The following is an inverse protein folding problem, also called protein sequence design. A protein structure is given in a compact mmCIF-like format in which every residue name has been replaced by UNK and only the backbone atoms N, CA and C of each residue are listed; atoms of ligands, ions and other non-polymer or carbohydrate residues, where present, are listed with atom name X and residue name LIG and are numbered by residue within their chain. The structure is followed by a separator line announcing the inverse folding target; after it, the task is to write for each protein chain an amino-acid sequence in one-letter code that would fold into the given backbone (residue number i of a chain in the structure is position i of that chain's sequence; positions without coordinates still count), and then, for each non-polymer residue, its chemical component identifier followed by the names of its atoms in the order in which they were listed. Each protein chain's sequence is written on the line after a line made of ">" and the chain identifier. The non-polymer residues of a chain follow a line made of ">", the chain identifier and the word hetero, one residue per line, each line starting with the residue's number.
data_IF_358835895995
#
_entry.id   IF_358835895995
#
_cell.length_a   1.000
_cell.length_b   1.000
_cell.length_c   1.000
_cell.angle_alpha   90.00
_cell.angle_beta   90.00
_cell.angle_gamma   90.00
#
_symmetry.space_group_name_H-M   'P 1'
#
loop_
_entity.id
_entity.type
_entity.pdbx_description
1 polymer ?
#
# COMPACT_ATOMS: atom_id res chain seq x y z
N UNK A 1 -25.78 25.38 -33.98
CA UNK A 1 -25.12 23.84 -34.45
C UNK A 1 -23.85 24.79 -33.14
N UNK A 2 -24.05 24.05 -31.90
CA UNK A 2 -23.22 24.34 -31.40
C UNK A 2 -21.84 23.02 -31.42
N UNK A 3 -20.78 23.99 -31.82
CA UNK A 3 -19.68 23.22 -31.11
C UNK A 3 -19.82 22.53 -29.99
N UNK A 4 -18.70 21.21 -30.22
CA UNK A 4 -18.52 20.42 -28.80
C UNK A 4 -17.05 21.27 -28.52
N UNK A 5 -17.59 21.56 -27.22
CA UNK A 5 -16.77 22.09 -26.37
C UNK A 5 -15.58 21.40 -25.73
N UNK A 6 -14.32 22.01 -26.42
CA UNK A 6 -13.08 21.71 -25.93
C UNK A 6 -13.00 21.46 -25.03
N UNK A 7 -12.89 20.46 -23.91
CA UNK A 7 -12.57 19.98 -22.78
C UNK A 7 -11.46 20.91 -22.19
N UNK A 8 -10.92 21.47 -21.15
CA UNK A 8 -9.64 22.25 -20.41
C UNK A 8 -8.91 20.84 -20.95
N UNK A 9 -7.51 21.13 -20.81
CA UNK A 9 -6.16 20.49 -21.52
C UNK A 9 -5.93 19.33 -19.54
N UNK A 10 -6.08 19.38 -18.85
CA UNK A 10 -6.32 19.19 -17.71
C UNK A 10 -7.05 17.46 -17.73
N UNK A 11 -8.73 18.04 -18.29
CA UNK A 11 -9.64 16.78 -18.22
C UNK A 11 -9.54 15.38 -18.26
N UNK A 12 -8.88 15.12 -19.86
CA UNK A 12 -8.04 13.93 -19.93
C UNK A 12 -7.63 13.93 -19.08
N UNK A 13 -6.24 14.15 -18.81
CA UNK A 13 -5.21 13.59 -17.56
C UNK A 13 -5.46 13.39 -16.07
N UNK A 14 -6.73 13.91 -15.41
CA UNK A 14 -6.99 13.02 -13.96
C UNK A 14 -7.79 11.88 -14.63
N UNK A 15 -8.43 11.73 -15.50
CA UNK A 15 -9.17 10.46 -15.60
C UNK A 15 -8.02 9.25 -16.26
N UNK A 16 -7.21 9.81 -16.84
CA UNK A 16 -6.50 8.84 -16.91
C UNK A 16 -5.41 8.21 -15.99
N UNK A 17 -4.61 8.88 -15.02
CA UNK A 17 -4.15 9.33 -14.07
C UNK A 17 -5.06 7.98 -12.86
N UNK A 18 -6.20 8.58 -12.72
CA UNK A 18 -7.42 7.70 -11.98
C UNK A 18 -7.72 6.38 -12.30
N UNK A 19 -7.39 5.99 -13.32
CA UNK A 19 -7.80 4.07 -14.24
C UNK A 19 -6.69 3.81 -14.01
N UNK A 20 -5.36 4.22 -14.59
CA UNK A 20 -4.09 3.45 -14.13
C UNK A 20 -4.10 3.34 -12.73
N UNK A 21 -4.46 4.47 -11.63
CA UNK A 21 -3.99 4.07 -10.67
C UNK A 21 -5.26 2.66 -9.78
N UNK A 22 -6.34 2.85 -10.30
CA UNK A 22 -7.05 2.25 -9.86
C UNK A 22 -6.31 0.64 -10.39
N UNK A 23 -6.28 0.55 -11.56
CA UNK A 23 -5.73 -0.24 -12.54
C UNK A 23 -4.05 -0.96 -11.24
N UNK A 24 -3.62 -0.24 -10.91
CA UNK A 24 -2.52 -0.21 -9.92
C UNK A 24 -2.50 -0.65 -9.17
N UNK A 25 -3.83 -0.01 -8.07
CA UNK A 25 -4.05 -1.09 -6.84
C UNK A 25 -4.60 -1.73 -7.27
N UNK A 26 -5.66 -2.27 -7.76
CA UNK A 26 -6.41 -3.53 -8.43
C UNK A 26 -5.30 -5.02 -8.17
N UNK A 27 -4.62 -4.65 -9.35
CA UNK A 27 -3.22 -5.80 -9.36
C UNK A 27 -2.21 -5.83 -8.34
N UNK A 28 -2.06 -5.25 -7.58
CA UNK A 28 -0.89 -5.13 -6.33
C UNK A 28 -2.09 -5.73 -5.10
N UNK A 29 -3.29 -5.57 -5.03
CA UNK A 29 -3.97 -5.80 -4.34
C UNK A 29 -4.40 -7.26 -4.94
N UNK A 30 -4.42 -7.65 -5.76
CA UNK A 30 -4.27 -9.11 -6.15
C UNK A 30 -3.11 -9.70 -5.69
N UNK A 31 -1.73 -9.52 -5.97
CA UNK A 31 -0.71 -9.91 -5.68
C UNK A 31 -0.36 -10.11 -4.40
N UNK A 32 -0.96 -9.43 -3.38
CA UNK A 32 -0.55 -8.97 -1.90
C UNK A 32 -1.76 -10.12 -1.22
N UNK A 33 -2.87 -9.89 -1.62
CA UNK A 33 -3.82 -10.94 -1.19
C UNK A 33 -3.65 -12.12 -1.55
N UNK A 34 -3.60 -12.42 -2.55
CA UNK A 34 -2.87 -13.86 -3.12
C UNK A 34 -2.02 -14.43 -1.52
N UNK A 35 -0.83 -13.82 -1.23
CA UNK A 35 0.32 -14.29 -0.11
C UNK A 35 -0.38 -14.69 0.76
N UNK A 36 -1.55 -13.48 1.77
CA UNK A 36 -2.03 -13.48 2.60
C UNK A 36 -2.61 -15.03 3.34
N UNK A 37 -3.40 -15.64 2.58
CA UNK A 37 -3.91 -16.88 2.91
C UNK A 37 -3.22 -18.03 3.42
N UNK A 38 -1.78 -18.25 2.40
CA UNK A 38 -0.89 -19.50 2.91
C UNK A 38 -0.01 -19.25 3.53
N UNK A 39 0.27 -17.88 3.78
CA UNK A 39 1.59 -17.18 4.47
C UNK A 39 2.11 -17.86 5.99
N UNK A 40 0.89 -18.59 6.26
CA UNK A 40 1.46 -19.18 7.65
C UNK A 40 1.72 -20.57 7.40
N UNK A 41 1.82 -21.25 6.03
CA UNK A 41 1.61 -22.55 5.60
C UNK A 41 3.20 -22.36 5.07
N UNK A 42 3.57 -21.01 4.18
CA UNK A 42 4.84 -21.07 3.99
C UNK A 42 5.87 -20.62 5.11
N UNK A 43 5.43 -19.74 6.18
CA UNK A 43 6.21 -20.33 7.31
C UNK A 43 6.35 -21.15 7.88
N UNK A 44 5.38 -22.75 8.05
CA UNK A 44 5.73 -23.57 8.53
C UNK A 44 6.19 -24.51 7.74
N UNK A 45 6.51 -24.26 6.40
CA UNK A 45 7.29 -25.25 5.56
C UNK A 45 8.95 -24.67 5.57
N UNK A 46 8.80 -23.32 5.81
CA UNK A 46 10.67 -23.39 5.92
C UNK A 46 10.92 -23.03 7.28
N UNK A 47 10.61 -23.35 8.14
CA UNK A 47 10.96 -24.01 10.05
C UNK A 47 11.75 -22.82 9.96
N UNK A 48 11.79 -23.18 11.66
CA UNK A 48 12.62 -22.09 12.09
C UNK A 48 14.31 -22.42 12.31
N UNK A 49 15.56 -21.57 12.42
CA UNK A 49 16.46 -22.07 12.91
C UNK A 49 16.70 -21.86 14.23
N UNK A 50 16.05 -20.91 14.79
CA UNK A 50 16.01 -20.66 16.04
C UNK A 50 15.36 -21.40 16.99
N UNK A 51 14.81 -22.71 16.73
CA UNK A 51 13.84 -23.64 17.36
C UNK A 51 12.50 -22.74 17.87
N UNK A 52 12.17 -21.82 17.13
CA UNK A 52 10.59 -20.79 17.22
C UNK A 52 9.45 -21.44 17.14
N UNK A 53 8.29 -21.81 17.84
CA UNK A 53 7.33 -21.78 17.14
C UNK A 53 7.01 -21.30 15.70
N UNK A 54 6.04 -22.19 14.91
CA UNK A 54 5.30 -21.83 13.90
C UNK A 54 4.44 -20.27 13.62
N UNK A 55 3.62 -20.88 14.92
CA UNK A 55 2.35 -19.45 15.30
C UNK A 55 3.08 -18.34 15.66
N UNK A 56 4.26 -18.58 16.40
CA UNK A 56 4.62 -17.04 16.97
C UNK A 56 5.30 -16.84 16.09
N UNK A 57 6.11 -17.66 14.92
CA UNK A 57 6.34 -16.82 13.72
C UNK A 57 5.89 -16.23 12.79
N UNK A 58 4.83 -16.35 12.88
CA UNK A 58 3.68 -16.42 11.94
C UNK A 58 3.14 -14.81 12.55
N UNK A 59 2.93 -14.99 13.79
CA UNK A 59 2.30 -13.73 14.32
C UNK A 59 3.08 -12.33 13.83
N UNK A 60 4.56 -13.03 14.32
CA UNK A 60 5.96 -12.06 13.91
C UNK A 60 5.85 -11.47 12.33
N UNK A 61 5.74 -11.97 11.20
CA UNK A 61 5.86 -12.11 9.63
C UNK A 61 4.51 -10.78 10.01
N UNK A 62 3.07 -10.92 10.28
CA UNK A 62 2.09 -9.86 10.19
C UNK A 62 2.35 -8.72 11.03
N UNK A 63 2.90 -8.96 12.36
CA UNK A 63 3.22 -7.78 13.14
C UNK A 63 4.32 -7.13 12.46
N UNK A 64 4.93 -7.82 12.49
CA UNK A 64 6.52 -6.95 12.28
C UNK A 64 6.13 -6.19 10.82
N UNK A 65 5.68 -6.22 9.81
CA UNK A 65 5.37 -5.71 8.37
C UNK A 65 4.50 -4.34 8.98
N UNK A 66 3.50 -4.58 9.72
CA UNK A 66 2.57 -3.48 10.36
C UNK A 66 2.83 -2.58 10.82
N UNK A 67 3.86 -3.10 11.75
CA UNK A 67 4.42 -2.09 13.28
C UNK A 67 5.50 -0.95 12.35
N UNK A 68 6.40 -1.63 11.26
CA UNK A 68 7.05 -1.12 10.74
C UNK A 68 6.42 -0.35 9.47
N UNK A 69 5.65 -0.72 9.11
CA UNK A 69 4.91 0.62 8.49
C UNK A 69 4.21 1.11 8.98
N UNK A 70 3.22 1.27 10.10
CA UNK A 70 3.45 2.39 11.04
C UNK A 70 4.19 3.48 11.52
N UNK A 71 5.17 3.06 11.55
CA UNK A 71 6.33 3.81 11.99
C UNK A 71 6.87 4.38 10.62
N UNK A 72 6.79 4.18 9.49
CA UNK A 72 7.27 4.50 8.35
C UNK A 72 6.22 5.52 7.83
N UNK A 73 4.88 4.96 7.68
CA UNK A 73 3.73 5.86 6.96
C UNK A 73 4.04 7.69 7.07
N UNK A 74 4.18 8.06 8.84
CA UNK A 74 4.31 9.32 8.27
C UNK A 74 5.49 10.30 7.45
N UNK A 75 6.83 9.19 7.56
CA UNK A 75 8.46 10.05 6.97
C UNK A 75 7.72 9.63 5.31
N UNK A 76 7.20 8.84 5.13
CA UNK A 76 6.71 8.49 3.21
C UNK A 76 5.83 9.60 3.47
N UNK A 77 4.55 10.01 3.93
CA UNK A 77 3.60 10.96 3.67
C UNK A 77 4.46 12.23 3.65
N UNK A 78 5.54 12.68 4.77
CA UNK A 78 6.19 14.35 4.76
C UNK A 78 6.82 13.93 3.65
N UNK A 79 7.45 12.98 2.86
CA UNK A 79 8.36 12.61 1.93
C UNK A 79 7.79 12.98 0.52
N UNK A 80 6.50 12.61 0.03
CA UNK A 80 5.64 12.89 -0.81
C UNK A 80 5.32 13.97 -0.55
N UNK A 81 4.84 14.72 0.10
CA UNK A 81 4.64 16.02 -0.03
C UNK A 81 5.62 17.07 0.00
N UNK A 82 7.05 16.73 -0.01
CA UNK A 82 8.02 17.06 -0.24
C UNK A 82 8.59 17.29 -1.52
N UNK A 83 8.73 16.09 -2.10
CA UNK A 83 9.10 15.51 -3.35
C UNK A 83 8.34 14.89 -4.48
N UNK A 84 7.14 14.55 -4.12
CA UNK A 84 5.91 14.58 -5.37
C UNK A 84 5.50 13.15 -4.68
N UNK A 85 4.05 12.72 -5.15
CA UNK A 85 3.52 11.60 -4.52
C UNK A 85 4.04 10.55 -5.41
N UNK A 86 3.85 11.28 -7.08
CA UNK A 86 4.85 10.18 -7.68
C UNK A 86 5.57 9.17 -7.49
N UNK A 87 6.41 9.79 -7.26
CA UNK A 87 7.92 9.32 -6.95
C UNK A 87 7.66 8.40 -5.90
N UNK A 88 6.96 8.53 -4.53
CA UNK A 88 6.86 7.87 -3.67
C UNK A 88 5.86 5.99 -3.63
N UNK A 89 5.01 6.44 -4.37
CA UNK A 89 4.30 5.59 -5.19
C UNK A 89 5.06 4.52 -5.85
N UNK A 90 6.26 4.66 -6.95
CA UNK A 90 7.17 4.46 -7.89
C UNK A 90 7.83 3.35 -6.91
N UNK A 91 9.06 3.93 -5.62
CA UNK A 91 9.60 3.89 -4.94
C UNK A 91 8.84 2.38 -4.20
N UNK A 92 7.60 2.80 -3.99
CA UNK A 92 7.13 1.47 -3.06
C UNK A 92 6.39 0.40 -3.83
N UNK A 93 6.10 0.43 -5.56
CA UNK A 93 6.05 -0.43 -6.01
C UNK A 93 7.32 -1.36 -6.61
N UNK A 94 8.33 -0.39 -6.87
CA UNK A 94 9.64 -1.44 -7.57
C UNK A 94 10.29 -2.06 -6.24
N UNK A 95 10.36 -0.94 -4.65
CA UNK A 95 10.80 -1.35 -3.45
C UNK A 95 10.16 -2.57 -2.94
N UNK A 96 8.62 -2.75 -3.18
CA UNK A 96 8.03 -3.53 -2.53
C UNK A 96 8.22 -4.79 -4.05
N UNK A 97 8.66 -4.89 -4.88
CA UNK A 97 9.05 -5.88 -6.35
C UNK A 97 10.13 -6.39 -5.82
N UNK A 98 11.45 -5.79 -5.47
CA UNK A 98 12.30 -6.31 -5.05
C UNK A 98 12.13 -7.45 -3.66
N UNK A 99 11.95 -6.96 -2.81
CA UNK A 99 11.58 -7.43 -1.93
C UNK A 99 10.74 -8.92 -1.60
N UNK A 100 9.83 -8.80 -2.54
CA UNK A 100 8.89 -9.93 -2.64
C UNK A 100 9.97 -10.97 -3.32
N UNK A 101 10.83 -9.98 -4.42
CA UNK A 101 11.36 -11.10 -5.46
C UNK A 101 12.28 -11.78 -4.33
N UNK A 102 12.77 -11.33 -3.25
CA UNK A 102 13.56 -11.79 -2.80
C UNK A 102 13.08 -12.72 -1.37
N UNK A 103 11.82 -12.80 -1.05
CA UNK A 103 11.47 -13.35 -0.27
C UNK A 103 10.50 -14.98 -0.29
N UNK A 104 10.94 -14.89 -2.09
CA UNK A 104 10.84 -16.41 -2.90
C UNK A 104 12.22 -16.76 -2.68
N UNK A 105 13.75 -16.46 -2.45
CA UNK A 105 14.24 -16.95 -1.87
C UNK A 105 14.92 -17.12 -0.32
N UNK A 106 14.14 -17.22 0.74
CA UNK A 106 14.11 -17.14 2.11
C UNK A 106 14.04 -18.51 2.50
N UNK A 107 15.11 -19.14 3.56
CA UNK A 107 15.44 -20.32 4.00
C UNK A 107 14.98 -20.42 4.97
N UNK A 108 14.26 -19.71 5.54
CA UNK A 108 13.86 -19.86 7.02
C UNK A 108 12.99 -18.92 7.06
N UNK A 109 12.33 -19.13 7.89
CA UNK A 109 11.09 -18.14 8.77
C UNK A 109 11.84 -16.68 9.22
N UNK A 110 12.44 -16.76 9.79
CA UNK A 110 13.12 -15.65 10.46
C UNK A 110 13.37 -14.61 9.83
N UNK A 111 14.59 -15.02 8.57
CA UNK A 111 14.76 -14.36 7.45
C UNK A 111 13.60 -13.58 6.75
N UNK A 112 12.12 -14.31 6.11
CA UNK A 112 11.09 -13.88 5.87
C UNK A 112 10.49 -12.58 6.73
N UNK A 113 10.64 -12.87 7.98
CA UNK A 113 10.12 -12.10 9.41
C UNK A 113 11.06 -11.08 8.70
N UNK A 114 12.29 -10.62 8.80
CA UNK A 114 13.77 -9.49 8.53
C UNK A 114 13.03 -9.15 6.88
N UNK A 115 12.51 -9.74 5.81
CA UNK A 115 12.26 -9.43 4.65
C UNK A 115 11.23 -8.26 4.98
N UNK A 116 10.03 -8.87 5.73
CA UNK A 116 8.81 -8.26 5.47
C UNK A 116 8.67 -7.17 6.69
N UNK A 117 9.85 -7.04 7.61
CA UNK A 117 10.29 -5.90 8.58
C UNK A 117 10.09 -4.29 7.53
N UNK A 118 11.61 -4.70 6.78
CA UNK A 118 12.39 -4.40 5.82
C UNK A 118 11.02 -3.72 4.71
N UNK A 119 10.39 -4.74 3.88
CA UNK A 119 8.88 -4.42 3.44
C UNK A 119 8.15 -3.43 4.23
N UNK A 120 7.77 -3.36 5.27
CA UNK A 120 6.69 -2.21 5.59
C UNK A 120 7.40 -0.89 6.10
N UNK A 121 8.99 -1.04 6.06
CA UNK A 121 9.52 0.10 6.10
C UNK A 121 9.54 0.93 4.46
N UNK A 122 9.66 -0.13 3.86
CA UNK A 122 9.96 0.99 2.05
C UNK A 122 8.00 0.88 1.41
N UNK A 123 7.31 -0.17 1.83
CA UNK A 123 5.79 0.35 1.10
C UNK A 123 4.66 0.55 1.76
N UNK A 124 5.12 1.59 2.86
CA UNK A 124 3.86 2.69 3.63
C UNK A 124 3.49 3.67 2.61
N UNK A 125 3.08 3.73 1.35
CA UNK A 125 2.48 5.00 0.46
C UNK A 125 0.99 4.53 -0.26
N UNK A 126 0.41 3.95 0.45
CA UNK A 126 -1.05 3.78 0.07
C UNK A 126 -1.50 5.42 0.30
N UNK A 127 -1.43 6.53 1.50
CA UNK A 127 -2.08 7.33 1.82
C UNK A 127 -1.03 8.44 0.34
N UNK A 128 -0.20 8.19 0.12
CA UNK A 128 0.58 8.88 -1.29
C UNK A 128 -0.37 8.49 -2.50
N UNK A 129 -0.71 7.24 -2.79
CA UNK A 129 -1.43 6.97 -3.71
C UNK A 129 -3.09 7.66 -3.67
N UNK A 130 -3.18 7.40 -2.74
CA UNK A 130 -4.90 8.25 -2.77
C UNK A 130 -4.79 9.38 -2.77
N UNK A 131 -4.03 10.56 -2.52
CA UNK A 131 -3.49 11.40 -2.36
C UNK A 131 -2.96 12.26 -3.81
N UNK A 132 -2.30 11.46 -4.46
CA UNK A 132 -1.96 11.77 -6.15
C UNK A 132 -2.85 12.07 -6.86
N UNK A 133 -4.32 11.44 -7.16
CA UNK A 133 -5.26 10.93 -7.24
C UNK A 133 -6.14 11.93 -6.73
N UNK A 134 -6.29 12.12 -5.13
CA UNK A 134 -6.89 13.27 -4.81
C UNK A 134 -6.79 15.06 -5.26
N UNK A 135 -5.34 14.90 -5.73
CA UNK A 135 -4.54 16.35 -6.14
C UNK A 135 -4.93 16.63 -7.92
N UNK A 136 -5.76 15.46 -8.29
CA UNK A 136 -5.65 15.71 -9.42
C UNK A 136 -6.90 15.69 -10.45
N UNK A 137 -7.91 14.92 -9.29
CA UNK A 137 -9.59 14.80 -9.00
C UNK A 137 -9.92 15.90 -9.06
N UNK A 138 -11.00 17.12 -10.06
CA UNK A 138 -12.27 18.15 -9.50
C UNK A 138 -12.80 17.60 -8.24
N UNK A 139 -12.96 18.69 -6.97
CA UNK A 139 -13.46 18.27 -6.27
C UNK A 139 -14.79 17.97 -5.58
N UNK A 140 -15.36 18.22 -7.02
CA UNK A 140 -17.34 17.19 -6.94
C UNK A 140 -17.07 15.91 -7.68
N UNK A 141 -15.63 15.64 -7.76
CA UNK A 141 -15.05 13.93 -8.41
C UNK A 141 -14.64 13.16 -7.85
N UNK A 142 -14.03 13.79 -6.44
CA UNK A 142 -13.07 12.86 -5.55
C UNK A 142 -13.68 12.07 -4.59
N UNK A 143 -15.06 12.00 -4.60
CA UNK A 143 -15.82 10.97 -4.22
C UNK A 143 -15.86 9.89 -4.73
N UNK A 144 -16.08 10.00 -6.19
CA UNK A 144 -16.22 9.22 -7.01
C UNK A 144 -14.81 8.47 -7.07
N UNK A 145 -14.05 9.01 -7.65
CA UNK A 145 -12.65 8.74 -7.72
C UNK A 145 -12.16 7.60 -6.66
N UNK A 146 -12.48 8.05 -5.42
CA UNK A 146 -12.15 7.81 -3.92
C UNK A 146 -12.45 6.21 -4.00
N UNK A 147 -14.06 5.90 -4.59
CA UNK A 147 -15.02 5.01 -4.66
C UNK A 147 -14.35 3.87 -5.43
N UNK A 148 -13.86 4.38 -6.81
CA UNK A 148 -13.33 3.75 -7.88
C UNK A 148 -11.97 2.96 -7.50
N UNK A 149 -10.86 3.55 -6.79
CA UNK A 149 -9.88 2.84 -6.30
C UNK A 149 -10.11 1.91 -4.99
N UNK A 150 -11.40 1.78 -4.44
CA UNK A 150 -11.97 1.22 -3.27
C UNK A 150 -12.46 -0.20 -3.95
N UNK A 151 -12.57 0.11 -5.09
CA UNK A 151 -13.95 -0.99 -6.09
C UNK A 151 -12.40 -2.09 -6.85
N UNK A 152 -11.60 -0.82 -7.13
CA UNK A 152 -10.24 -2.07 -7.66
C UNK A 152 -9.71 -2.31 -6.61
N UNK A 153 -9.56 -2.10 -5.30
CA UNK A 153 -8.80 -2.52 -4.45
C UNK A 153 -9.66 -3.68 -3.70
N UNK A 154 -10.76 -3.75 -3.55
CA UNK A 154 -11.62 -4.88 -3.13
C UNK A 154 -11.78 -6.56 -4.19
N UNK A 155 -11.68 -5.56 -5.38
CA UNK A 155 -12.00 -6.87 -6.04
C UNK A 155 -10.47 -7.34 -6.67
N UNK A 156 -8.96 -6.76 -5.92
CA UNK A 156 -8.52 -7.36 -5.92
C UNK A 156 -8.34 -8.23 -4.58
N UNK A 157 -8.30 -7.99 -3.46
CA UNK A 157 -8.61 -8.44 -2.20
C UNK A 157 -9.49 -9.95 -2.54
N UNK A 158 -10.89 -9.43 -3.03
CA UNK A 158 -11.26 -10.92 -3.86
C UNK A 158 -11.22 -12.01 -4.33
N UNK A 159 -9.99 -11.37 -5.45
CA UNK A 159 -9.62 -12.25 -6.53
C UNK A 159 -8.70 -12.71 -6.08
N UNK A 160 -7.85 -12.20 -5.34
CA UNK A 160 -6.02 -12.28 -4.65
C UNK A 160 -6.09 -13.93 -4.37
N UNK A 161 -6.92 -14.12 -3.13
CA UNK A 161 -6.61 -15.93 -2.46
C UNK A 161 -7.12 -16.94 -3.31
N UNK A 162 -7.91 -16.89 -4.86
CA UNK A 162 -8.56 -17.49 -5.23
C UNK A 162 -7.13 -18.00 -6.46
N UNK A 163 -6.82 -16.75 -6.89
CA UNK A 163 -5.18 -17.08 -8.00
C UNK A 163 -4.17 -17.49 -6.98
N UNK A 164 -3.71 -17.12 -5.93
CA UNK A 164 -2.50 -17.49 -5.02
C UNK A 164 -2.74 -18.85 -4.76
N UNK A 165 -4.28 -19.86 -4.28
CA UNK A 165 -4.40 -20.90 -3.88
C UNK A 165 -4.14 -21.55 -5.09
N UNK A 166 -4.38 -21.42 -6.51
CA UNK A 166 -4.27 -21.92 -7.39
C UNK A 166 -2.67 -21.98 -7.71
N UNK A 167 -1.86 -20.91 -8.22
CA UNK A 167 -0.52 -20.67 -8.26
C UNK A 167 0.35 -21.73 -7.45
N UNK A 168 -0.03 -21.35 -5.78
CA UNK A 168 0.31 -22.06 -4.67
C UNK A 168 0.20 -24.02 -4.84
N UNK A 169 -0.55 -23.95 -5.20
CA UNK A 169 -0.83 -25.90 -5.48
C UNK A 169 -0.49 -26.16 -6.50
N UNK A 170 -0.11 -24.83 -7.70
CA UNK A 170 0.32 -25.72 -9.15
C UNK A 170 2.05 -25.37 -8.96
N UNK A 171 3.30 -24.11 -8.20
CA UNK A 171 3.85 -24.21 -8.69
C UNK A 171 4.89 -24.21 -7.11
N UNK A 172 3.99 -24.36 -5.83
CA UNK A 172 4.37 -24.07 -5.20
C UNK A 172 5.04 -22.65 -4.30
N UNK A 173 4.55 -22.14 -2.91
CA UNK A 173 4.40 -20.74 -2.35
C UNK A 173 5.27 -20.17 -2.75
N UNK A 174 6.54 -20.61 -3.18
CA UNK A 174 7.76 -19.35 -3.69
C UNK A 174 7.04 -18.86 -4.97
N UNK A 175 6.40 -19.77 -6.38
CA UNK A 175 5.84 -19.41 -7.27
C UNK A 175 4.67 -17.95 -7.05
N UNK A 176 3.84 -17.82 -5.70
CA UNK A 176 3.02 -16.45 -5.50
C UNK A 176 3.84 -15.00 -5.32
N UNK A 177 5.15 -15.44 -4.78
CA UNK A 177 6.02 -14.14 -4.47
C UNK A 177 6.37 -13.54 -5.66
N UNK A 178 7.02 -14.61 -6.15
CA UNK A 178 7.51 -14.13 -7.51
C UNK A 178 6.21 -13.83 -8.77
N UNK A 179 4.95 -13.55 -9.04
CA UNK A 179 4.23 -13.83 -9.39
C UNK A 179 3.81 -11.86 -8.88
N UNK A 180 3.56 -11.98 -7.73
CA UNK A 180 3.10 -10.82 -6.92
C UNK A 180 4.24 -9.53 -7.37
N UNK A 181 5.46 -10.32 -7.17
CA UNK A 181 6.95 -9.15 -6.96
C UNK A 181 7.06 -8.68 -8.83
N UNK A 182 6.46 -9.57 -10.02
CA UNK A 182 6.44 -8.91 -11.34
C UNK A 182 5.03 -8.40 -11.55
N UNK A 183 3.67 -8.26 -10.77
CA UNK A 183 2.80 -7.24 -10.84
C UNK A 183 2.84 -6.13 -10.16
N UNK A 184 3.74 -6.16 -9.44
CA UNK A 184 4.58 -5.03 -8.75
C UNK A 184 5.32 -3.68 -9.68
N UNK A 185 6.00 -4.61 -10.24
CA UNK A 185 7.29 -4.61 -11.04
C UNK A 185 6.41 -3.60 -12.08
N UNK A 186 5.15 -4.31 -12.80
CA UNK A 186 4.56 -3.92 -14.18
C UNK A 186 3.96 -2.88 -13.82
N UNK A 187 3.46 -2.83 -12.02
CA UNK A 187 2.59 -1.78 -11.78
C UNK A 187 3.42 -0.43 -11.82
N UNK A 188 4.65 -0.63 -11.37
CA UNK A 188 5.82 0.02 -10.84
C UNK A 188 5.99 1.13 -12.67
N UNK A 189 6.09 0.24 -13.72
CA UNK A 189 6.27 0.83 -15.11
C UNK A 189 5.29 1.37 -15.57
N UNK A 190 3.99 0.89 -15.36
CA UNK A 190 2.82 2.01 -15.41
C UNK A 190 2.18 2.88 -14.97
N UNK A 191 2.88 3.07 -13.52
CA UNK A 191 2.72 4.39 -13.35
C UNK A 191 3.67 5.13 -13.61
N UNK A 192 5.21 5.00 -13.90
CA UNK A 192 6.45 5.76 -14.57
C UNK A 192 6.12 6.27 -15.89
N UNK A 193 4.93 5.45 -16.77
CA UNK A 193 5.03 6.29 -17.94
C UNK A 193 3.41 6.74 -18.03
N UNK A 194 2.47 6.15 -17.72
CA UNK A 194 1.25 6.52 -18.29
C UNK A 194 1.15 7.68 -16.58
N UNK A 195 1.41 7.98 -15.62
CA UNK A 195 0.71 9.25 -14.71
C UNK A 195 1.70 10.13 -15.12
N UNK A 196 1.24 11.57 -15.10
CA UNK A 196 1.99 12.87 -15.03
C UNK A 196 1.37 13.23 -14.12
N UNK A 197 2.65 13.77 -13.09
CA UNK A 197 2.25 14.55 -11.77
C UNK A 197 2.74 15.86 -11.99
N UNK A 198 1.50 17.29 -12.57
CA UNK A 198 2.41 18.36 -12.15
C UNK A 198 2.34 18.59 -10.81
N UNK A 199 3.52 18.51 -9.84
CA UNK A 199 4.05 18.36 -8.97
C UNK A 199 4.79 20.16 -8.86
N UNK A 200 3.54 20.81 -7.87
CA UNK A 200 3.58 22.49 -7.73
C UNK A 200 4.01 21.97 -6.13
N UNK A 201 5.21 22.04 -5.47
CA UNK A 201 5.73 22.14 -4.17
C UNK A 201 4.72 22.85 -3.42
N UNK A 202 4.46 22.75 -2.57
CA UNK A 202 3.51 23.61 -1.14
C UNK A 202 4.44 24.73 -0.68
N UNK A 203 3.82 25.68 -1.13
CA UNK A 203 5.02 26.37 -0.43
C UNK A 203 5.02 26.64 1.50
N UNK A 204 5.51 25.11 1.90
CA UNK A 204 5.79 25.61 3.26
C UNK A 204 7.07 26.02 4.00
N UNK A 205 7.30 26.83 4.31
CA UNK A 205 8.47 27.39 5.09
C UNK A 205 9.41 26.64 5.46
N UNK A 206 10.46 26.64 4.88
CA UNK A 206 11.61 26.32 4.87
C UNK A 206 12.35 25.98 5.97
N UNK A 207 11.84 25.22 7.06
CA UNK A 207 12.50 24.86 8.86
C UNK A 207 11.72 24.34 9.62
N UNK A 208 10.01 24.34 9.21
CA UNK A 208 9.82 23.25 10.34
C UNK A 208 10.37 21.87 11.04
N UNK A 209 11.15 21.38 11.40
CA UNK A 209 11.17 20.17 11.87
C UNK A 209 10.28 19.09 12.17
N UNK A 210 10.12 17.90 11.37
CA UNK A 210 8.96 17.48 11.82
C UNK A 210 9.13 16.71 12.60
N UNK A 211 8.53 17.13 13.85
CA UNK A 211 8.83 16.79 15.30
C UNK A 211 7.58 15.53 15.83
N UNK A 212 8.16 14.40 15.27
CA UNK A 212 6.54 13.39 15.30
C UNK A 212 6.46 13.32 16.88
N UNK A 213 7.49 13.36 17.93
CA UNK A 213 6.51 13.41 18.46
C UNK A 213 5.76 14.68 19.72
N UNK A 214 6.05 15.57 18.96
CA UNK A 214 5.62 16.68 19.25
C UNK A 214 4.03 16.71 18.45
N UNK A 215 3.80 16.29 17.48
CA UNK A 215 2.50 16.17 16.34
C UNK A 215 1.89 15.23 17.38
N UNK A 216 2.38 13.92 17.51
CA UNK A 216 1.52 12.73 18.42
C UNK A 216 0.62 13.39 19.70
N UNK A 217 1.70 14.09 20.38
CA UNK A 217 1.06 14.74 21.57
C UNK A 217 -0.20 15.72 20.95
N UNK A 218 0.24 16.48 20.51
CA UNK A 218 -1.13 17.43 20.06
C UNK A 218 -2.42 16.72 19.11
N UNK A 219 -1.95 15.46 18.43
CA UNK A 219 -3.46 14.61 17.66
C UNK A 219 -3.91 14.02 19.35
N UNK A 220 -2.84 13.51 20.39
CA UNK A 220 -3.81 13.17 21.62
C UNK A 220 -4.10 14.25 22.65
N UNK A 221 -3.57 15.26 22.49
CA UNK A 221 -4.12 16.51 23.63
C UNK A 221 -5.62 17.07 22.77
N UNK A 222 -5.64 17.01 21.75
CA UNK A 222 -7.00 17.90 20.93
C UNK A 222 -7.80 17.08 21.10
N UNK A 223 -8.59 18.22 22.12
CA UNK A 223 -10.06 17.60 22.68
C UNK A 223 -11.42 17.12 21.59
N UNK A 224 -11.99 15.30 21.80
CA UNK A 224 -12.75 15.02 21.17
C UNK A 224 -11.60 13.95 19.78
N UNK A 225 -10.81 13.56 20.07
CA UNK A 225 -9.96 12.58 19.51
C UNK A 225 -10.15 11.70 19.90
N UNK A 226 -9.74 11.39 21.10
CA UNK A 226 -9.78 10.27 21.73
C UNK A 226 -10.99 9.42 21.78
N UNK A 227 -12.22 10.56 22.46
CA UNK A 227 -13.38 10.12 22.38
C UNK A 227 -13.65 9.51 21.28
N UNK A 228 -13.65 9.85 20.02
CA UNK A 228 -13.74 9.85 18.85
C UNK A 228 -13.58 8.52 18.01
N UNK A 229 -12.00 8.21 18.54
CA UNK A 229 -11.36 7.04 18.34
C UNK A 229 -11.93 6.21 19.02
N UNK A 230 -12.43 6.46 20.98
CA UNK A 230 -12.42 5.25 21.69
C UNK A 230 -14.11 4.40 21.34
N UNK A 231 -14.92 5.54 20.55
CA UNK A 231 -16.12 4.90 20.21
C UNK A 231 -16.46 4.37 19.04
N UNK A 232 -15.43 4.88 17.86
CA UNK A 232 -15.56 3.68 16.52
C UNK A 232 -14.63 2.32 17.17
N UNK A 233 -13.54 2.21 17.39
CA UNK A 233 -13.35 1.04 18.53
C UNK A 233 -13.96 0.31 19.03
N UNK A 234 -15.04 0.82 20.01
CA UNK A 234 -16.66 0.02 20.70
C UNK A 234 -17.25 -0.36 19.63
N UNK A 235 -17.74 0.53 17.90
CA UNK A 235 -18.63 -0.01 17.29
C UNK A 235 -17.98 -0.94 16.47
N UNK A 236 -16.97 -0.84 16.59
CA UNK A 236 -16.28 -1.93 15.46
C UNK A 236 -16.01 -3.63 16.20
N UNK A 237 -15.51 -3.56 17.50
CA UNK A 237 -15.83 -4.30 18.67
C UNK A 237 -17.39 -5.16 18.97
N UNK A 238 -17.83 -4.09 18.60
CA UNK A 238 -19.94 -4.56 18.75
C UNK A 238 -19.95 -5.41 17.40
N UNK A 239 -19.71 -4.98 16.20
CA UNK A 239 -19.64 -5.51 14.90
C UNK A 239 -19.10 -6.86 15.02
N UNK A 240 -18.37 -7.21 15.54
CA UNK A 240 -17.83 -8.24 15.10
C UNK A 240 -17.80 -9.75 16.57
N UNK A 241 -18.70 -9.14 17.38
CA UNK A 241 -19.56 -10.73 18.06
C UNK A 241 -20.38 -10.38 17.76
#
# INVERSE_FOLDING_TARGET
>A
MNSPGAEPSGASSWRRTLYIMVFCQAITSIGFSSIFPFLPLYVKSLGSVTGLGTEFLSGLVFSCQAFSMMVASPFWGALADRWGRKLMVERAMFGGALLLGLMAFVRSAEELVLLRTVQGLITGTIGAANALVASQVPREKTGYAMGLLQVGMGLGVGLGPVIGGAVADAFGYRAAFYVTAALLAIAGVVVVFGVEETFTAADRPVGRKFDFWKEWRRIFAAAGVLTTYSLRFLDSLVRML
#
